data_IF_785149741168
#
_entry.id   IF_785149741168
#
_cell.length_a   1.000
_cell.length_b   1.000
_cell.length_c   1.000
_cell.angle_alpha   90.00
_cell.angle_beta   90.00
_cell.angle_gamma   90.00
#
_symmetry.space_group_name_H-M   'P 1'
#
loop_
_entity.id
_entity.type
_entity.pdbx_description
1 polymer ?
#
# COMPACT_ATOMS: atom_id res chain seq x y z
N UNK A 1 9.54 0.16 -10.64
CA UNK A 1 8.87 -0.60 -11.08
C UNK A 1 9.46 -1.76 -9.95
N UNK A 2 7.95 -2.07 -9.47
CA UNK A 2 7.79 -3.13 -8.67
C UNK A 2 7.54 -4.28 -9.21
N UNK A 3 8.85 -5.33 -9.49
CA UNK A 3 8.51 -6.41 -10.63
C UNK A 3 8.28 -7.29 -9.47
N UNK A 4 9.34 -7.51 -8.40
CA UNK A 4 9.08 -8.93 -7.22
C UNK A 4 8.39 -9.11 -6.37
N UNK A 5 7.23 -8.47 -6.26
CA UNK A 5 5.46 -8.53 -5.47
C UNK A 5 4.99 -9.11 -6.56
N UNK A 6 4.47 -8.60 -7.64
CA UNK A 6 3.71 -9.34 -8.88
C UNK A 6 4.03 -10.82 -8.95
N UNK A 7 5.29 -11.14 -9.42
CA UNK A 7 5.32 -12.61 -9.65
C UNK A 7 5.18 -13.56 -8.70
N UNK A 8 4.67 -13.36 -7.25
CA UNK A 8 5.17 -14.30 -6.13
C UNK A 8 3.36 -14.34 -6.23
N UNK A 9 2.68 -13.16 -6.42
CA UNK A 9 0.91 -12.95 -6.13
C UNK A 9 0.41 -14.05 -7.11
N UNK A 10 1.36 -14.02 -8.54
CA UNK A 10 0.68 -14.83 -10.11
C UNK A 10 1.02 -16.02 -9.74
N UNK A 11 2.15 -16.53 -8.63
CA UNK A 11 2.92 -18.25 -8.33
C UNK A 11 1.62 -18.57 -7.29
N UNK A 12 0.70 -17.81 -6.65
CA UNK A 12 0.00 -18.41 -5.93
C UNK A 12 0.87 -18.59 -4.05
N UNK A 13 2.21 -18.24 -4.47
CA UNK A 13 3.78 -18.54 -3.46
C UNK A 13 3.37 -17.02 -2.49
N UNK A 14 2.14 -16.73 -2.37
CA UNK A 14 1.85 -15.41 -1.54
C UNK A 14 1.39 -16.01 0.07
N UNK A 15 2.75 -15.43 0.96
CA UNK A 15 2.16 -16.34 1.88
C UNK A 15 1.39 -15.57 2.86
N UNK A 16 0.76 -15.77 4.11
CA UNK A 16 -0.64 -14.87 4.38
C UNK A 16 0.38 -13.88 4.95
N UNK A 17 1.69 -13.43 5.34
CA UNK A 17 2.29 -12.29 5.55
C UNK A 17 2.38 -11.39 4.25
N UNK A 18 2.29 -12.06 3.17
CA UNK A 18 2.63 -11.36 1.81
C UNK A 18 1.13 -10.49 1.38
N UNK A 19 0.10 -11.54 1.92
CA UNK A 19 -1.35 -11.15 1.94
C UNK A 19 -1.63 -9.67 2.40
N UNK A 20 -1.29 -9.60 3.77
CA UNK A 20 -1.72 -9.16 4.73
C UNK A 20 -0.77 -7.55 4.28
N UNK A 21 0.34 -7.90 3.95
CA UNK A 21 1.12 -6.46 3.08
C UNK A 21 0.26 -6.43 2.30
N UNK A 22 0.13 -7.29 1.08
CA UNK A 22 -0.85 -6.64 -0.41
C UNK A 22 -2.17 -5.79 0.77
N UNK A 23 -2.49 -6.12 1.28
CA UNK A 23 -3.77 -5.53 1.52
C UNK A 23 -3.34 -4.00 2.61
N UNK A 24 -2.66 -3.85 3.58
CA UNK A 24 -2.10 -2.98 4.18
C UNK A 24 -1.86 -1.61 2.66
N UNK A 25 -0.83 -2.25 1.42
CA UNK A 25 -0.44 -1.53 0.85
C UNK A 25 -1.59 -1.21 0.39
N UNK A 26 -2.85 -1.88 -0.44
CA UNK A 26 -4.02 -1.19 -1.03
C UNK A 26 -4.60 -0.30 -0.18
N UNK A 27 -4.88 -1.04 0.89
CA UNK A 27 -5.42 0.41 1.80
C UNK A 27 -4.74 1.70 2.03
N UNK A 28 -3.53 1.74 2.15
CA UNK A 28 -2.38 3.02 2.10
C UNK A 28 -3.19 3.67 0.94
N UNK A 29 -3.11 3.35 -0.29
CA UNK A 29 -3.10 3.87 -1.18
C UNK A 29 -4.86 4.37 -1.43
N UNK A 30 -5.72 3.63 -0.57
CA UNK A 30 -7.00 4.17 -0.69
C UNK A 30 -6.69 5.31 0.33
N UNK A 31 -6.21 5.27 1.33
CA UNK A 31 -6.00 6.51 3.00
C UNK A 31 -5.45 7.69 1.56
N UNK A 32 -4.26 7.72 0.73
CA UNK A 32 -3.27 8.27 0.31
C UNK A 32 -4.46 8.76 -0.32
N UNK A 33 -5.01 8.45 -1.33
CA UNK A 33 -6.09 9.09 -2.26
C UNK A 33 -6.94 10.07 -1.94
N UNK A 34 -7.33 9.91 -0.65
CA UNK A 34 -8.73 10.44 0.10
C UNK A 34 -7.94 11.26 0.89
N UNK A 35 -6.43 11.73 1.19
CA UNK A 35 -5.85 12.99 1.83
C UNK A 35 -6.08 14.13 0.94
N UNK A 36 -6.49 14.66 1.85
CA UNK A 36 -6.92 16.43 0.99
C UNK A 36 -6.07 16.93 0.95
N UNK A 37 -5.20 17.16 -0.67
CA UNK A 37 -3.91 18.06 -0.40
C UNK A 37 -4.34 19.64 -0.60
N UNK A 38 -5.68 19.77 -0.40
CA UNK A 38 -5.77 21.44 -0.53
C UNK A 38 -5.35 22.22 0.93
N UNK A 39 -5.44 21.31 2.18
CA UNK A 39 -4.45 22.01 3.32
C UNK A 39 -3.02 21.89 3.77
N UNK A 40 -2.76 23.31 3.20
CA UNK A 40 -1.74 23.40 2.96
C UNK A 40 -0.38 23.62 3.93
N UNK A 41 -1.18 23.12 5.02
CA UNK A 41 0.07 23.32 6.21
C UNK A 41 0.50 22.39 6.93
N UNK A 42 -0.51 21.06 7.08
CA UNK A 42 -0.10 20.10 7.56
C UNK A 42 -0.79 18.68 7.01
N UNK A 43 -0.60 18.32 6.40
CA UNK A 43 -1.37 17.34 5.45
C UNK A 43 -0.98 15.90 6.08
N UNK A 44 -1.53 15.20 6.80
CA UNK A 44 -1.98 14.48 7.48
C UNK A 44 -1.83 12.83 6.61
N UNK A 45 0.09 12.75 6.05
CA UNK A 45 -0.06 11.71 5.58
C UNK A 45 -0.10 10.23 6.40
N UNK A 46 -0.61 9.31 5.36
CA UNK A 46 -0.46 7.79 5.89
C UNK A 46 0.53 7.58 6.30
N UNK A 47 0.96 6.81 7.38
CA UNK A 47 2.36 5.96 7.04
C UNK A 47 2.53 4.66 6.19
N UNK A 48 3.32 5.10 6.07
CA UNK A 48 3.81 3.80 4.85
C UNK A 48 4.00 2.28 5.62
N UNK A 49 2.98 1.23 4.96
CA UNK A 49 3.16 -0.40 5.41
C UNK A 49 4.32 -0.48 5.15
N UNK A 50 4.74 -1.53 6.48
CA UNK A 50 6.47 -2.13 5.49
C UNK A 50 6.38 -3.62 5.63
#
# INVERSE_FOLDING_TARGET
MIKPLTDAVDLDMVTDEEKAALLAWKTYRVLLNRVDCSVTTDIPWPKQPK
#
